data_IF_229271404214
#
_entry.id   IF_229271404214
#
_cell.length_a   1.000
_cell.length_b   1.000
_cell.length_c   1.000
_cell.angle_alpha   90.00
_cell.angle_beta   90.00
_cell.angle_gamma   90.00
#
_symmetry.space_group_name_H-M   'P 1'
#
loop_
_entity.id
_entity.type
_entity.pdbx_description
1 polymer ?
#
# COMPACT_ATOMS: atom_id res chain seq x y z
N UNK A 1 -25.13 -52.57 28.12
CA UNK A 1 -26.21 -52.94 27.38
C UNK A 1 -26.87 -51.80 27.38
N UNK A 2 -26.45 -50.49 26.20
CA UNK A 2 -27.63 -49.50 26.06
C UNK A 2 -27.66 -49.26 24.97
N UNK A 3 -29.19 -49.52 24.31
CA UNK A 3 -29.40 -49.33 22.96
C UNK A 3 -29.60 -48.34 21.79
N UNK A 4 -29.65 -48.80 21.20
CA UNK A 4 -29.75 -48.64 19.46
C UNK A 4 -30.82 -47.41 19.68
N UNK A 5 -30.83 -46.51 18.86
CA UNK A 5 -32.00 -45.25 18.43
C UNK A 5 -31.98 -44.08 17.68
N UNK A 6 -31.41 -44.59 16.61
CA UNK A 6 -31.80 -43.43 15.40
C UNK A 6 -33.19 -42.66 15.24
N UNK A 7 -32.87 -41.37 15.51
CA UNK A 7 -34.00 -40.55 14.70
C UNK A 7 -33.58 -39.52 13.86
N UNK A 8 -33.65 -39.55 12.65
CA UNK A 8 -33.58 -38.96 11.77
C UNK A 8 -34.76 -37.02 11.75
N UNK A 9 -34.45 -36.06 11.76
CA UNK A 9 -35.57 -34.96 11.97
C UNK A 9 -34.05 -33.85 11.07
N UNK A 10 -34.52 -33.09 9.66
CA UNK A 10 -34.07 -32.61 8.70
C UNK A 10 -33.27 -31.58 8.83
N UNK A 11 -32.10 -30.89 7.86
CA UNK A 11 -31.65 -29.96 7.83
C UNK A 11 -32.27 -28.67 7.19
N UNK A 12 -32.26 -27.77 8.63
CA UNK A 12 -32.53 -26.67 8.04
C UNK A 12 -31.11 -25.94 7.65
N UNK A 13 -30.60 -25.86 6.43
CA UNK A 13 -30.29 -24.71 5.79
C UNK A 13 -30.79 -23.73 5.98
N UNK A 14 -30.37 -22.97 6.99
CA UNK A 14 -30.72 -21.03 6.72
C UNK A 14 -29.42 -20.97 5.64
N UNK A 15 -29.85 -20.56 4.51
CA UNK A 15 -29.59 -20.05 3.47
C UNK A 15 -29.41 -18.43 3.76
N UNK A 16 -28.27 -18.26 4.53
CA UNK A 16 -28.49 -16.79 4.53
C UNK A 16 -28.11 -16.15 2.97
N UNK A 17 -28.55 -14.99 3.04
CA UNK A 17 -28.55 -14.30 1.65
C UNK A 17 -27.34 -14.19 1.37
N UNK A 18 -26.82 -14.76 0.15
CA UNK A 18 -25.49 -14.21 -0.49
C UNK A 18 -25.47 -12.80 -0.11
N UNK A 19 -24.62 -12.50 0.80
CA UNK A 19 -24.02 -11.20 0.29
C UNK A 19 -23.10 -10.85 -0.59
N UNK A 20 -22.95 -10.40 -1.65
CA UNK A 20 -22.13 -10.17 -2.63
C UNK A 20 -21.45 -8.80 -2.16
N UNK A 21 -20.75 -8.89 -1.33
CA UNK A 21 -19.42 -7.87 -0.56
C UNK A 21 -18.56 -7.37 -1.96
N UNK A 22 -18.74 -6.26 -2.08
CA UNK A 22 -17.50 -5.60 -3.11
C UNK A 22 -16.52 -5.28 -1.88
N UNK A 23 -15.23 -5.84 -3.12
CA UNK A 23 -13.73 -5.51 -2.01
C UNK A 23 -13.55 -3.69 -2.86
N UNK A 24 -13.25 -2.83 -1.70
CA UNK A 24 -12.52 -1.51 -1.77
C UNK A 24 -11.06 -1.54 -2.40
N UNK A 25 -10.92 -1.70 -3.65
CA UNK A 25 -9.90 -1.23 -4.35
C UNK A 25 -8.92 -0.54 -3.72
N UNK A 26 -8.90 0.73 -3.29
CA UNK A 26 -7.91 1.29 -2.24
C UNK A 26 -7.51 0.79 -0.92
N UNK A 27 -8.29 0.28 -0.15
CA UNK A 27 -8.40 0.14 0.97
C UNK A 27 -8.82 -1.41 1.60
N UNK A 28 -8.89 -2.11 0.85
CA UNK A 28 -8.79 -4.10 0.66
C UNK A 28 -7.13 -4.13 0.45
N UNK A 29 -6.53 -3.64 1.66
CA UNK A 29 -5.15 -4.83 1.53
C UNK A 29 -4.90 -6.19 1.27
N UNK A 30 -4.43 -6.16 0.46
CA UNK A 30 -4.17 -7.67 -0.20
C UNK A 30 -2.71 -7.77 0.65
N UNK A 31 -2.53 -8.74 0.86
CA UNK A 31 -1.45 -9.65 1.63
C UNK A 31 -1.39 -10.38 3.03
N UNK A 32 -0.36 -10.80 3.20
CA UNK A 32 -0.58 -11.25 5.06
C UNK A 32 0.74 -10.74 5.60
N UNK A 33 0.72 -11.58 6.76
CA UNK A 33 1.67 -10.82 7.55
C UNK A 33 2.79 -12.35 7.82
N UNK A 34 4.03 -11.28 7.94
CA UNK A 34 5.82 -12.00 7.60
C UNK A 34 6.36 -12.14 9.23
N UNK A 35 6.83 -12.84 9.63
CA UNK A 35 7.68 -12.79 10.90
C UNK A 35 8.66 -12.95 10.33
N UNK A 36 9.70 -12.13 11.16
CA UNK A 36 11.18 -11.74 11.13
C UNK A 36 11.48 -12.24 12.61
N UNK A 37 12.92 -12.78 12.84
CA UNK A 37 13.85 -12.81 14.14
C UNK A 37 15.14 -12.22 13.35
N UNK A 38 15.35 -11.26 14.40
CA UNK A 38 16.32 -10.46 14.54
C UNK A 38 17.04 -10.65 16.32
N UNK A 39 17.93 -10.74 16.19
CA UNK A 39 18.86 -10.60 17.53
C UNK A 39 17.50 -11.28 18.69
N UNK A 40 17.14 -12.73 18.69
CA UNK A 40 16.39 -13.23 19.18
C UNK A 40 15.22 -12.94 19.36
N UNK A 41 14.54 -11.75 18.61
CA UNK A 41 13.43 -11.02 18.72
C UNK A 41 12.61 -11.24 17.76
N UNK A 42 11.48 -11.29 17.68
CA UNK A 42 10.31 -11.98 16.64
C UNK A 42 9.85 -10.54 16.73
N UNK A 43 9.59 -9.96 15.00
CA UNK A 43 8.48 -9.04 14.32
C UNK A 43 7.66 -9.28 13.44
N UNK A 44 6.49 -9.57 13.52
CA UNK A 44 5.31 -9.64 13.06
C UNK A 44 4.83 -8.31 12.51
N UNK A 45 4.76 -8.36 10.85
CA UNK A 45 4.35 -7.27 10.40
C UNK A 45 3.60 -7.00 9.06
N UNK A 46 2.28 -6.36 8.10
CA UNK A 46 2.15 -6.45 6.77
C UNK A 46 3.32 -6.89 6.10
N UNK A 47 2.85 -8.28 4.83
CA UNK A 47 3.81 -8.15 3.80
C UNK A 47 3.90 -6.61 2.76
N UNK A 48 3.06 -5.91 2.82
CA UNK A 48 2.35 -5.30 1.49
C UNK A 48 3.35 -4.07 1.10
N UNK A 49 4.33 -3.26 1.84
CA UNK A 49 4.92 -2.59 2.13
C UNK A 49 6.61 -3.19 1.50
N UNK A 50 6.74 -4.45 1.85
CA UNK A 50 8.20 -4.85 1.05
C UNK A 50 8.03 -5.35 0.30
N UNK A 51 6.70 -6.06 -0.47
CA UNK A 51 6.60 -6.28 -2.04
C UNK A 51 6.41 -5.05 -2.84
N UNK A 52 6.06 -3.61 -2.47
CA UNK A 52 5.89 -2.08 -2.74
C UNK A 52 7.32 -2.04 -3.16
N UNK A 53 7.83 -2.01 -1.66
CA UNK A 53 9.13 -0.88 -1.90
C UNK A 53 10.45 -1.58 -2.16
N UNK A 54 10.33 -2.77 -2.23
CA UNK A 54 11.65 -3.73 -2.08
C UNK A 54 11.72 -5.35 -3.04
N UNK A 55 11.36 -5.18 -4.49
CA UNK A 55 11.16 -6.37 -4.37
C UNK A 55 12.58 -7.53 -4.43
N UNK A 56 14.12 -6.88 -4.25
CA UNK A 56 15.24 -7.35 -4.40
C UNK A 56 14.71 -7.79 -3.06
N UNK A 57 14.49 -7.42 -1.77
CA UNK A 57 14.21 -7.91 -0.53
C UNK A 57 13.32 -9.16 -0.38
N UNK A 58 12.20 -8.73 -1.16
CA UNK A 58 10.99 -10.07 -1.16
C UNK A 58 12.03 -11.22 -2.09
N UNK A 59 13.09 -10.99 -3.20
CA UNK A 59 14.08 -12.14 -3.33
C UNK A 59 14.78 -12.60 -2.75
N UNK A 60 15.51 -11.81 -2.26
CA UNK A 60 16.48 -12.31 -1.30
C UNK A 60 16.39 -13.11 0.18
N UNK A 61 15.00 -12.89 0.35
CA UNK A 61 14.36 -13.51 1.54
C UNK A 61 13.17 -14.66 1.25
N UNK A 62 12.91 -14.35 0.30
CA UNK A 62 12.14 -15.60 -1.08
C UNK A 62 10.14 -15.12 -0.23
N UNK A 63 9.98 -13.73 0.11
CA UNK A 63 8.76 -13.93 1.19
C UNK A 63 8.03 -14.35 0.28
N UNK A 64 7.49 -14.60 -1.09
CA UNK A 64 6.27 -15.18 -2.18
C UNK A 64 6.69 -16.55 -2.13
N UNK A 65 7.42 -17.18 -1.37
CA UNK A 65 7.34 -18.53 -1.09
C UNK A 65 6.82 -18.71 0.24
N UNK A 66 7.27 -17.67 1.43
CA UNK A 66 6.58 -18.25 2.82
C UNK A 66 5.45 -18.05 2.86
N UNK A 67 4.57 -18.93 2.50
CA UNK A 67 3.25 -18.73 2.61
C UNK A 67 2.44 -17.93 3.71
N UNK A 68 1.34 -17.38 3.64
CA UNK A 68 0.60 -17.00 4.63
C UNK A 68 0.62 -17.68 6.33
N UNK A 69 1.50 -17.19 7.33
CA UNK A 69 1.09 -17.63 8.21
C UNK A 69 2.36 -19.06 8.30
N UNK A 70 3.36 -18.99 7.63
CA UNK A 70 4.64 -20.02 8.16
C UNK A 70 5.30 -19.51 9.27
N UNK A 71 5.02 -20.47 10.32
CA UNK A 71 5.42 -20.54 11.45
C UNK A 71 7.15 -20.58 11.74
N UNK A 72 7.55 -20.56 10.93
CA UNK A 72 9.26 -20.50 10.26
C UNK A 72 9.50 -19.11 10.18
N UNK A 73 10.48 -18.09 11.54
CA UNK A 73 10.74 -17.15 11.03
C UNK A 73 11.70 -16.65 10.24
N UNK A 74 11.69 -15.59 9.29
CA UNK A 74 13.02 -15.43 8.42
C UNK A 74 13.93 -14.45 9.31
N UNK A 75 15.20 -15.06 9.57
CA UNK A 75 16.15 -14.58 10.37
C UNK A 75 17.17 -13.33 9.35
N UNK A 76 17.11 -12.60 10.29
CA UNK A 76 17.83 -11.19 9.79
C UNK A 76 19.07 -11.57 10.55
N UNK A 77 20.33 -12.04 10.17
CA UNK A 77 21.84 -12.30 10.65
C UNK A 77 22.49 -11.02 10.49
N UNK A 78 23.33 -10.49 11.26
CA UNK A 78 23.79 -9.75 11.17
C UNK A 78 23.39 -7.71 11.67
N UNK A 79 22.27 -8.31 11.79
CA UNK A 79 20.62 -7.06 11.81
C UNK A 79 21.25 -6.53 13.71
N UNK A 80 20.93 -5.40 13.99
CA UNK A 80 20.70 -5.29 15.11
C UNK A 80 18.96 -5.03 14.89
N UNK A 81 18.38 -5.56 16.39
CA UNK A 81 16.98 -4.91 16.25
C UNK A 81 16.64 -3.85 16.52
N UNK A 82 17.50 -2.88 16.81
CA UNK A 82 17.11 -1.49 16.96
C UNK A 82 16.63 -0.86 15.85
N UNK A 83 17.58 -1.47 14.69
CA UNK A 83 18.16 -0.86 13.08
C UNK A 83 16.89 -1.51 12.63
N UNK A 84 16.52 -2.42 12.52
CA UNK A 84 15.08 -3.30 12.14
C UNK A 84 13.98 -2.37 12.73
N UNK A 85 13.91 -1.91 13.87
CA UNK A 85 12.91 -1.64 14.23
C UNK A 85 12.85 -0.24 13.80
N UNK A 86 13.81 0.57 13.75
CA UNK A 86 13.60 1.96 13.31
C UNK A 86 13.13 1.84 11.40
N UNK A 87 13.71 1.24 10.86
CA UNK A 87 13.16 0.78 9.23
C UNK A 87 11.55 0.53 9.43
N UNK A 88 10.96 -0.38 10.35
CA UNK A 88 10.33 -0.73 10.40
C UNK A 88 9.14 0.74 10.64
N UNK A 89 9.62 1.51 11.98
CA UNK A 89 8.59 2.95 12.29
C UNK A 89 8.77 3.26 10.98
N UNK A 90 9.79 3.68 9.96
CA UNK A 90 9.50 4.23 8.64
C UNK A 90 8.40 3.79 7.78
N UNK A 91 8.39 2.45 7.76
CA UNK A 91 7.73 1.77 6.71
C UNK A 91 6.23 1.51 7.09
N UNK A 92 5.98 1.52 8.57
CA UNK A 92 4.70 1.43 9.46
C UNK A 92 4.60 2.52 10.71
N UNK A 93 4.63 3.24 10.47
CA UNK A 93 4.10 4.06 11.20
C UNK A 93 3.05 4.11 12.32
N UNK A 94 3.51 3.66 13.70
CA UNK A 94 2.45 3.51 14.80
C UNK A 94 1.44 5.08 15.43
N UNK A 95 1.77 6.02 14.84
CA UNK A 95 1.56 7.14 15.19
C UNK A 95 0.71 7.39 13.84
N UNK A 96 -0.73 8.21 13.57
CA UNK A 96 -1.37 8.72 12.70
C UNK A 96 -0.95 10.18 12.23
N UNK A 97 -0.15 10.42 13.40
CA UNK A 97 0.40 11.96 12.79
C UNK A 97 0.91 11.71 11.64
N UNK A 98 1.05 13.02 10.59
CA UNK A 98 1.40 13.06 9.42
C UNK A 98 3.13 13.14 9.20
N UNK A 99 3.26 13.33 10.53
CA UNK A 99 5.30 14.10 11.01
C UNK A 99 5.59 12.47 11.37
N UNK A 100 6.39 11.89 10.92
CA UNK A 100 7.33 10.91 11.69
C UNK A 100 8.43 11.56 12.60
N UNK A 101 8.49 11.54 13.57
CA UNK A 101 9.63 12.12 14.58
C UNK A 101 10.10 10.69 14.76
N UNK A 102 11.61 11.12 14.10
CA UNK A 102 12.78 9.91 14.60
C UNK A 102 13.91 11.06 15.11
N UNK A 103 15.13 10.50 15.73
CA UNK A 103 16.15 11.31 15.46
C UNK A 103 17.22 10.53 14.39
N UNK A 104 18.58 11.95 14.64
CA UNK A 104 19.72 11.52 13.59
C UNK A 104 19.78 10.25 13.56
N UNK A 105 20.15 9.11 14.66
CA UNK A 105 20.74 8.03 14.84
C UNK A 105 20.05 6.50 14.17
N UNK A 106 18.40 7.00 14.95
CA UNK A 106 17.44 6.11 13.82
C UNK A 106 17.28 6.37 12.65
N UNK A 107 17.29 7.36 11.38
CA UNK A 107 17.71 7.91 10.58
C UNK A 107 18.85 7.39 9.80
N UNK A 108 19.71 7.11 10.26
CA UNK A 108 20.95 6.73 9.71
C UNK A 108 20.87 5.05 10.07
N UNK A 109 19.98 4.48 10.70
CA UNK A 109 19.44 3.01 10.90
C UNK A 109 18.93 2.81 9.65
N UNK A 110 17.50 4.09 9.39
CA UNK A 110 17.04 3.85 7.78
C UNK A 110 17.56 3.69 7.10
N UNK A 111 18.49 4.93 6.77
CA UNK A 111 19.81 4.86 5.39
C UNK A 111 20.28 3.68 5.11
N UNK A 112 20.89 3.46 5.82
CA UNK A 112 21.67 2.12 6.28
C UNK A 112 20.77 0.64 5.23
N UNK A 113 20.22 0.59 6.39
CA UNK A 113 19.33 -1.33 5.90
C UNK A 113 18.54 -0.40 4.79
N UNK A 114 17.83 0.55 4.23
CA UNK A 114 17.28 1.30 2.83
C UNK A 114 18.43 0.85 1.57
N UNK A 115 19.31 1.26 2.12
CA UNK A 115 20.19 0.93 0.76
C UNK A 115 20.97 -0.66 0.74
N UNK A 116 20.84 -1.39 1.73
CA UNK A 116 21.34 -2.50 2.00
C UNK A 116 20.17 -3.26 1.35
N UNK A 117 19.33 -3.20 1.52
CA UNK A 117 17.90 -4.15 1.15
C UNK A 117 17.08 -3.25 -0.23
N UNK A 118 17.56 -2.10 -0.93
CA UNK A 118 17.08 -1.32 -1.91
C UNK A 118 15.79 -0.80 -1.51
N UNK A 119 15.55 -0.31 -0.52
CA UNK A 119 14.16 0.56 -0.29
C UNK A 119 14.38 1.63 -1.30
N UNK A 120 14.78 2.47 -2.13
CA UNK A 120 14.99 3.08 -2.77
C UNK A 120 14.17 4.28 -2.11
N UNK A 121 13.21 4.07 -2.43
CA UNK A 121 12.25 5.71 -1.84
C UNK A 121 12.32 5.72 -0.60
N UNK A 122 12.20 5.11 0.17
CA UNK A 122 12.65 4.90 1.93
C UNK A 122 14.35 5.59 2.30
N UNK A 123 15.23 5.23 1.20
CA UNK A 123 16.34 5.63 1.06
C UNK A 123 16.92 7.15 0.62
N UNK A 124 15.64 7.30 0.22
CA UNK A 124 15.87 8.79 -0.64
C UNK A 124 15.23 10.12 0.56
N UNK A 125 14.39 9.30 1.45
CA UNK A 125 13.46 10.18 2.45
C UNK A 125 14.41 9.66 3.54
N UNK A 126 15.31 9.20 3.64
CA UNK A 126 15.99 8.99 5.10
C UNK A 126 17.09 10.52 4.75
N UNK A 127 18.07 10.37 3.40
CA UNK A 127 18.74 11.47 3.34
C UNK A 127 18.29 12.67 3.10
N UNK A 128 16.60 13.22 2.72
CA UNK A 128 16.22 13.89 2.78
C UNK A 128 15.84 14.59 4.32
N UNK A 129 15.82 13.90 5.25
CA UNK A 129 15.52 13.66 6.32
C UNK A 129 16.97 14.15 7.45
N UNK A 130 17.86 13.61 7.02
CA UNK A 130 19.30 13.72 7.58
C UNK A 130 19.53 15.32 7.03
N UNK A 131 19.74 15.54 6.12
CA UNK A 131 19.83 16.80 5.21
C UNK A 131 18.77 17.90 6.12
N UNK A 132 18.02 17.56 6.20
CA UNK A 132 17.06 18.76 6.99
C UNK A 132 17.17 18.87 8.44
N UNK A 133 17.80 17.73 8.90
CA UNK A 133 18.56 18.02 10.37
C UNK A 133 19.48 18.43 10.63
N UNK A 134 20.03 18.81 9.57
CA UNK A 134 21.60 19.37 9.58
C UNK A 134 22.50 19.04 11.02
N UNK A 135 22.55 17.78 11.32
CA UNK A 135 23.07 17.49 12.03
C UNK A 135 24.55 16.45 11.81
N UNK A 136 24.67 15.92 10.81
CA UNK A 136 25.87 15.37 10.52
C UNK A 136 26.57 16.25 10.54
N UNK A 137 28.02 15.07 11.60
CA UNK A 137 29.56 16.00 11.69
C UNK A 137 30.01 15.60 9.80
N UNK A 138 31.47 16.22 9.88
CA UNK A 138 31.91 16.21 8.75
C UNK A 138 32.74 14.77 8.57
N UNK A 139 33.00 14.42 9.66
CA UNK A 139 33.08 12.68 9.66
C UNK A 139 32.41 12.09 9.36
N UNK A 140 30.88 12.20 9.56
CA UNK A 140 29.56 11.17 9.32
C UNK A 140 29.37 11.21 7.65
N UNK A 141 29.37 12.67 7.48
CA UNK A 141 29.15 12.68 5.99
C UNK A 141 30.23 12.50 5.07
N UNK A 142 31.24 11.86 5.53
CA UNK A 142 32.30 11.18 4.83
C UNK A 142 31.87 10.02 4.78
N UNK A 143 32.04 9.10 5.59
CA UNK A 143 31.54 7.87 6.33
C UNK A 143 30.40 7.01 5.48
N UNK A 144 29.88 7.89 5.86
CA UNK A 144 28.02 7.80 5.46
C UNK A 144 27.93 8.00 3.42
N UNK A 145 28.64 9.20 3.42
CA UNK A 145 28.48 9.29 2.02
C UNK A 145 29.70 8.67 0.94
N UNK A 146 30.40 7.42 1.88
CA UNK A 146 31.42 6.92 1.04
C UNK A 146 30.30 5.39 0.85
N UNK A 147 29.99 4.80 2.50
CA UNK A 147 29.25 3.48 2.68
C UNK A 147 28.13 3.36 1.59
N UNK A 148 27.52 4.39 1.87
CA UNK A 148 25.94 4.63 1.04
C UNK A 148 26.37 4.90 -0.74
N UNK A 149 27.58 5.70 -1.33
CA UNK A 149 27.06 6.02 -2.33
C UNK A 149 26.15 7.94 -2.49
N UNK A 150 26.71 8.61 -1.57
CA UNK A 150 26.36 9.75 -1.50
C UNK A 150 27.45 11.02 -1.61
N UNK A 151 27.32 10.83 -3.35
CA UNK A 151 28.83 11.57 -3.75
C UNK A 151 28.49 13.42 -2.37
N UNK A 152 27.84 14.14 -2.67
CA UNK A 152 26.95 15.20 -1.95
C UNK A 152 28.47 15.82 -0.75
N UNK A 153 27.41 14.36 0.30
CA UNK A 153 27.70 14.19 1.38
C UNK A 153 29.62 13.75 1.73
N UNK A 154 30.38 13.35 0.69
CA UNK A 154 31.53 12.83 0.87
C UNK A 154 32.39 14.17 0.36
N UNK A 155 31.85 15.03 -0.44
CA UNK A 155 32.50 16.78 -0.96
C UNK A 155 31.82 17.73 -0.02
N UNK A 156 30.57 17.46 1.20
CA UNK A 156 30.58 18.55 1.69
C UNK A 156 31.69 18.43 2.95
N UNK A 157 31.67 17.18 3.46
CA UNK A 157 32.55 16.48 4.53
C UNK A 157 34.52 16.78 4.40
N UNK A 158 34.45 16.69 3.21
CA UNK A 158 35.56 17.28 2.62
C UNK A 158 36.17 18.83 2.90
N UNK A 159 35.10 19.58 2.14
CA UNK A 159 35.21 21.03 2.26
C UNK A 159 34.98 21.51 3.89
N UNK A 160 34.41 20.93 4.47
CA UNK A 160 34.37 21.54 5.49
C UNK A 160 35.47 21.16 6.70
N UNK A 161 35.97 19.76 6.62
CA UNK A 161 37.27 19.55 7.05
C UNK A 161 38.61 20.30 6.54
N UNK A 162 38.45 20.76 5.81
CA UNK A 162 39.65 21.50 5.12
C UNK A 162 39.03 23.04 5.51
N UNK A 163 38.03 23.74 5.66
CA UNK A 163 37.88 25.02 5.98
C UNK A 163 37.60 25.20 7.79
N UNK A 164 37.70 24.17 8.44
CA UNK A 164 37.07 24.03 9.94
C UNK A 164 38.37 24.77 10.66
N UNK A 165 38.18 25.74 11.74
CA UNK A 165 39.33 25.62 12.49
C UNK A 165 40.26 24.79 13.19
N UNK A 166 40.06 24.25 13.64
CA UNK A 166 40.35 22.88 14.28
C UNK A 166 40.63 21.63 12.93
N UNK A 167 42.39 21.55 13.46
CA UNK A 167 43.19 20.12 13.09
C UNK A 167 42.08 19.13 13.03
N UNK A 168 42.15 18.24 11.78
CA UNK A 168 42.15 16.34 12.20
C UNK A 168 42.69 16.10 13.01
N UNK A 169 41.54 15.12 13.97
CA UNK A 169 42.12 14.60 14.96
C UNK A 169 42.39 13.39 14.92
N UNK A 170 43.67 12.78 15.37
CA UNK A 170 44.24 11.03 15.20
C UNK A 170 43.10 10.37 15.41
N UNK A 171 41.87 10.44 15.71
CA UNK A 171 40.46 9.31 16.04
C UNK A 171 39.92 9.63 14.60
N UNK A 172 39.84 10.66 14.25
CA UNK A 172 39.02 11.35 12.66
C UNK A 172 39.49 11.12 11.70
N UNK A 173 41.24 10.57 12.08
CA UNK A 173 42.04 10.40 10.67
C UNK A 173 42.19 8.57 10.58
N UNK A 174 41.42 8.11 11.62
CA UNK A 174 41.88 6.49 11.54
C UNK A 174 40.01 6.24 10.61
N UNK A 175 39.07 6.96 11.98
CA UNK A 175 38.31 6.72 10.86
C UNK A 175 37.31 7.16 9.43
N UNK A 176 38.09 8.06 9.17
CA UNK A 176 38.26 8.85 7.73
C UNK A 176 39.07 7.55 7.03
N UNK A 177 40.52 7.24 6.82
CA UNK A 177 41.63 6.23 6.21
C UNK A 177 40.73 4.58 6.49
N UNK A 178 39.66 4.22 7.42
CA UNK A 178 39.12 3.04 7.47
C UNK A 178 38.80 2.58 5.55
N UNK A 179 39.39 1.77 5.34
CA UNK A 179 39.21 1.35 4.00
C UNK A 179 39.47 2.34 2.17
N UNK A 180 40.05 3.51 3.05
CA UNK A 180 40.78 3.96 2.35
C UNK A 180 42.30 4.58 2.71
N UNK A 181 43.21 4.13 1.99
CA UNK A 181 44.50 4.51 2.10
C UNK A 181 44.93 6.31 1.61
N UNK A 182 45.06 7.09 1.74
CA UNK A 182 45.37 8.40 1.52
C UNK A 182 44.16 9.44 1.82
N UNK A 183 43.50 9.30 2.30
CA UNK A 183 42.85 10.34 2.51
C UNK A 183 43.24 11.62 3.15
N UNK A 184 43.17 11.60 4.55
CA UNK A 184 44.17 12.51 5.65
C UNK A 184 45.00 12.92 5.34
N UNK A 185 45.77 12.34 4.50
CA UNK A 185 46.69 13.01 4.17
C UNK A 185 46.69 14.43 2.98
N UNK A 186 45.67 13.83 2.13
CA UNK A 186 45.43 14.66 1.28
C UNK A 186 44.45 16.08 1.46
N UNK A 187 43.59 15.38 2.60
CA UNK A 187 43.00 16.87 3.28
C UNK A 187 43.93 17.80 3.73
N UNK A 188 44.48 16.77 4.74
CA UNK A 188 46.17 17.76 5.20
C UNK A 188 46.70 18.69 4.17
N UNK A 189 46.77 18.13 2.93
CA UNK A 189 47.39 18.79 2.09
C UNK A 189 46.95 20.00 1.49
N UNK A 190 45.53 19.87 0.85
CA UNK A 190 44.51 21.23 0.78
C UNK A 190 44.56 21.75 2.08
N UNK A 191 44.40 21.27 2.96
CA UNK A 191 43.69 22.10 4.28
C UNK A 191 45.23 23.48 4.56
N UNK A 192 46.25 22.81 4.29
CA UNK A 192 47.69 24.00 4.88
C UNK A 192 47.61 24.85 3.22
N UNK A 193 47.24 24.19 1.84
CA UNK A 193 46.88 25.46 0.68
C UNK A 193 45.99 26.67 1.46
N UNK A 194 44.62 25.96 1.96
CA UNK A 194 43.45 26.60 2.28
C UNK A 194 44.18 27.76 2.86
N UNK A 195 44.65 27.40 4.12
CA UNK A 195 45.15 28.30 5.50
C UNK A 195 46.26 29.07 4.77
N UNK A 196 47.23 28.57 4.27
CA UNK A 196 47.76 29.81 3.91
C UNK A 196 47.48 30.59 2.70
N UNK A 197 46.27 30.79 2.16
CA UNK A 197 45.55 31.30 0.74
C UNK A 197 46.12 31.28 0.07
N UNK A 198 46.65 29.85 -0.53
CA UNK A 198 47.29 29.53 -1.96
C UNK A 198 46.08 28.97 -3.28
N UNK A 199 44.65 28.21 -2.59
CA UNK A 199 43.77 28.40 -3.57
C UNK A 199 42.54 29.55 -3.24
N UNK A 200 41.53 29.51 -4.33
CA UNK A 200 41.06 30.28 -3.88
C UNK A 200 39.52 29.47 -3.73
N UNK A 201 39.51 27.96 -3.85
CA UNK A 201 38.74 27.43 -3.51
C UNK A 201 38.49 25.71 -3.28
N UNK A 202 38.45 25.69 -1.66
CA UNK A 202 38.26 24.32 -1.38
C UNK A 202 37.50 23.06 -1.74
N UNK A 203 36.16 23.47 -2.61
CA UNK A 203 35.29 22.36 -3.46
C UNK A 203 36.37 22.42 -4.74
N UNK A 204 36.63 23.46 -5.48
CA UNK A 204 37.11 22.73 -6.56
C UNK A 204 38.72 22.18 -6.19
N UNK A 205 39.33 22.37 -5.23
CA UNK A 205 40.97 21.79 -5.22
C UNK A 205 40.20 20.02 -4.71
N UNK A 206 39.31 20.16 -3.79
CA UNK A 206 39.11 19.13 -3.47
C UNK A 206 38.50 18.09 -4.76
N UNK A 207 37.44 18.58 -5.71
CA UNK A 207 37.27 17.56 -6.42
C UNK A 207 38.23 17.13 -7.48
N UNK A 208 39.24 18.40 -7.96
CA UNK A 208 40.29 17.73 -8.63
C UNK A 208 41.13 16.77 -8.11
N UNK A 209 41.28 17.14 -6.52
CA UNK A 209 42.30 15.89 -6.22
C UNK A 209 41.84 13.82 -5.74
N UNK A 210 40.16 14.38 -5.90
CA UNK A 210 39.70 13.22 -5.27
C UNK A 210 38.54 13.05 -6.44
N UNK A 211 38.80 13.34 -7.79
CA UNK A 211 38.23 13.02 -8.77
C UNK A 211 37.78 11.97 -9.30
N UNK A 212 38.84 10.88 -8.84
CA UNK A 212 38.36 9.02 -9.38
C UNK A 212 37.92 8.66 -7.98
N UNK A 213 38.11 8.72 -6.85
CA UNK A 213 37.07 8.53 -6.08
C UNK A 213 35.60 8.64 -6.12
N UNK A 214 35.58 10.27 -6.22
CA UNK A 214 34.00 10.77 -6.23
C UNK A 214 33.25 10.82 -7.71
N UNK A 215 34.51 10.39 -8.78
CA UNK A 215 33.47 9.60 -9.88
C UNK A 215 32.93 8.35 -10.07
N UNK A 216 33.33 7.26 -9.31
CA UNK A 216 32.96 6.19 -8.83
C UNK A 216 31.64 6.54 -7.86
N UNK A 217 32.25 6.80 -6.58
CA UNK A 217 30.80 7.46 -5.81
C UNK A 217 29.48 7.87 -6.23
N UNK A 218 29.65 8.81 -7.40
CA UNK A 218 28.23 9.55 -8.32
C UNK A 218 28.14 8.58 -9.16
N UNK A 219 29.01 7.60 -9.76
CA UNK A 219 28.54 6.44 -10.71
C UNK A 219 27.51 5.62 -10.30
N UNK A 220 27.54 5.14 -9.23
CA UNK A 220 27.40 3.88 -8.00
C UNK A 220 26.39 4.91 -7.83
N UNK A 221 25.83 6.65 -7.32
CA UNK A 221 24.58 7.21 -6.77
C UNK A 221 23.61 7.20 -7.89
N UNK A 222 24.22 7.08 -9.14
CA UNK A 222 23.48 7.28 -10.74
C UNK A 222 22.36 6.12 -10.68
N UNK A 223 23.20 5.21 -10.64
CA UNK A 223 22.81 3.83 -10.49
C UNK A 223 21.63 3.79 -9.87
N UNK A 224 21.96 3.95 -8.33
CA UNK A 224 20.72 4.01 -7.88
C UNK A 224 19.55 4.72 -7.79
N UNK A 225 20.06 6.32 -8.68
CA UNK A 225 18.81 7.00 -8.90
C UNK A 225 17.97 7.05 -10.11
N UNK A 226 18.51 6.07 -11.04
CA UNK A 226 18.05 5.37 -12.37
C UNK A 226 17.08 4.69 -11.58
N UNK A 227 17.23 3.67 -11.14
CA UNK A 227 16.41 2.41 -10.75
C UNK A 227 15.35 2.36 -9.81
N UNK A 228 15.46 4.14 -8.97
CA UNK A 228 14.60 4.37 -8.35
C UNK A 228 13.40 4.39 -8.95
N UNK A 229 13.87 5.64 -10.11
CA UNK A 229 12.82 6.59 -10.96
C UNK A 229 12.36 5.28 -11.72
N UNK A 230 12.68 4.04 -12.18
CA UNK A 230 12.29 2.89 -12.98
C UNK A 230 11.33 2.45 -12.32
N UNK A 231 11.38 2.15 -10.92
CA UNK A 231 10.93 1.48 -9.92
C UNK A 231 9.35 2.30 -9.38
N UNK A 232 9.51 3.63 -9.57
CA UNK A 232 8.63 4.42 -9.49
C UNK A 232 7.44 4.45 -10.48
N UNK A 233 8.41 4.95 -11.75
CA UNK A 233 7.65 4.51 -13.14
C UNK A 233 6.88 3.91 -13.25
N UNK A 234 7.20 2.47 -12.83
CA UNK A 234 6.15 1.17 -12.73
C UNK A 234 5.38 1.16 -12.15
N UNK A 235 5.66 1.29 -10.73
CA UNK A 235 4.30 1.53 -9.93
C UNK A 235 3.47 3.01 -10.60
N UNK A 236 3.66 3.90 -11.05
CA UNK A 236 2.49 4.79 -11.48
C UNK A 236 1.89 4.45 -12.43
N UNK A 237 2.38 3.35 -13.35
CA UNK A 237 2.00 2.57 -14.86
C UNK A 237 0.64 1.61 -14.22
N UNK A 238 1.23 0.95 -13.04
CA UNK A 238 0.45 -0.33 -12.23
C UNK A 238 -0.29 0.55 -11.77
N UNK A 239 -0.73 1.45 -10.70
CA UNK A 239 -1.75 2.91 -10.70
C UNK A 239 -2.98 3.02 -11.47
N UNK A 240 -2.28 3.86 -12.36
CA UNK A 240 -2.89 3.56 -13.73
C UNK A 240 -3.83 2.96 -14.67
N UNK A 241 -3.35 1.74 -14.93
CA UNK A 241 -4.23 0.10 -14.81
C UNK A 241 -5.33 -0.56 -13.87
N UNK A 242 -4.45 0.15 -13.10
CA UNK A 242 -5.84 -0.41 -11.54
C UNK A 242 -6.54 0.60 -12.11
N UNK A 243 -6.41 2.17 -12.13
CA UNK A 243 -7.63 2.82 -11.88
C UNK A 243 -8.08 2.66 -13.10
N UNK A 244 -8.00 2.60 -14.36
CA UNK A 244 -8.74 2.18 -15.48
C UNK A 244 -9.38 1.09 -15.34
N UNK A 245 -9.21 0.28 -14.62
CA UNK A 245 -9.78 -1.63 -14.08
C UNK A 245 -11.15 -1.33 -12.98
N UNK A 246 -11.16 -0.26 -12.38
CA UNK A 246 -11.73 0.22 -11.11
C UNK A 246 -13.19 1.25 -12.34
N UNK A 247 -12.38 2.00 -13.10
CA UNK A 247 -13.12 2.84 -13.77
C UNK A 247 -14.31 2.09 -14.83
N UNK A 248 -13.91 1.07 -15.75
CA UNK A 248 -14.66 -0.08 -16.43
C UNK A 248 -15.39 -0.73 -15.54
N UNK A 249 -15.04 -1.32 -14.43
CA UNK A 249 -15.87 -1.95 -13.07
C UNK A 249 -17.36 -1.22 -12.84
N UNK A 250 -16.98 0.21 -12.05
CA UNK A 250 -17.91 1.32 -12.31
C UNK A 250 -19.06 1.37 -13.45
N UNK A 251 -18.46 1.45 -14.32
CA UNK A 251 -19.74 1.90 -15.74
C UNK A 251 -20.37 0.12 -15.70
N UNK A 252 -19.86 -0.89 -15.88
CA UNK A 252 -20.36 -2.04 -15.47
C UNK A 252 -21.26 -2.16 -15.13
N UNK A 253 -20.67 -1.68 -13.33
CA UNK A 253 -22.23 -1.90 -12.44
C UNK A 253 -23.56 -0.67 -12.46
N UNK A 254 -22.64 0.52 -13.19
CA UNK A 254 -23.67 1.54 -13.56
C UNK A 254 -24.87 0.81 -14.74
N UNK A 255 -24.66 -0.06 -15.54
CA UNK A 255 -25.00 -0.21 -16.73
C UNK A 255 -25.96 -1.74 -16.36
N UNK A 256 -25.25 -2.78 -15.33
CA UNK A 256 -26.02 -3.34 -15.10
C UNK A 256 -27.49 -2.87 -14.21
N UNK A 257 -27.29 -1.81 -13.17
CA UNK A 257 -27.98 -1.24 -12.26
C UNK A 257 -29.54 -0.49 -13.40
N UNK A 258 -28.81 0.25 -14.54
CA UNK A 258 -29.95 0.68 -15.49
C UNK A 258 -30.83 -0.71 -16.40
N UNK A 259 -29.94 -1.99 -16.33
CA UNK A 259 -30.89 -3.14 -17.12
C UNK A 259 -31.95 -3.20 -16.21
N UNK A 260 -31.52 -3.47 -14.93
CA UNK A 260 -32.09 -4.04 -13.99
C UNK A 260 -33.72 -3.33 -13.17
N UNK A 261 -33.42 -1.81 -13.45
CA UNK A 261 -34.33 -0.53 -13.24
C UNK A 261 -35.28 -0.53 -14.55
N UNK A 262 -34.74 -0.68 -15.71
CA UNK A 262 -35.70 -1.09 -17.45
C UNK A 262 -36.12 -2.13 -17.23
N UNK A 263 -35.79 -3.13 -16.67
CA UNK A 263 -37.10 -4.68 -16.19
C UNK A 263 -37.77 -4.41 -15.17
N UNK A 264 -37.47 -4.07 -14.41
CA UNK A 264 -38.03 -3.56 -13.34
C UNK A 264 -39.73 -2.77 -13.58
N UNK A 265 -39.22 -1.51 -14.21
CA UNK A 265 -40.00 -0.79 -14.76
C UNK A 265 -41.00 -1.48 -15.72
N UNK A 266 -40.89 -2.34 -17.07
CA UNK A 266 -41.14 -3.22 -17.93
C UNK A 266 -42.31 -3.98 -16.91
N UNK A 267 -41.82 -4.97 -16.21
CA UNK A 267 -42.71 -5.92 -15.53
C UNK A 267 -44.20 -5.29 -14.98
N UNK A 268 -43.71 -3.91 -14.24
CA UNK A 268 -44.23 -3.06 -13.67
C UNK A 268 -45.57 -2.41 -14.27
N UNK A 269 -45.25 -2.23 -15.75
CA UNK A 269 -45.92 -1.76 -16.99
C UNK A 269 -46.71 -3.10 -17.75
N UNK A 270 -46.04 -4.43 -17.63
CA UNK A 270 -47.73 -5.70 -18.31
C UNK A 270 -48.62 -5.84 -16.89
N UNK A 271 -47.99 -5.65 -15.68
CA UNK A 271 -48.43 -6.01 -14.43
C UNK A 271 -49.78 -4.52 -14.56
N UNK A 272 -49.31 -3.48 -14.61
CA UNK A 272 -50.35 -2.66 -14.38
C UNK A 272 -51.55 -2.86 -15.72
N UNK A 273 -51.23 -3.10 -17.10
CA UNK A 273 -51.85 -3.02 -18.35
C UNK A 273 -52.58 -4.61 -18.49
N UNK A 274 -52.64 -5.50 -17.79
CA UNK A 274 -52.98 -6.89 -17.04
C UNK A 274 -53.91 -6.99 -16.17
N UNK A 275 -53.49 -6.64 -14.97
CA UNK A 275 -54.79 -5.31 -14.06
C UNK A 275 -56.11 -5.12 -14.96
N UNK A 276 -55.37 -3.92 -15.55
CA UNK A 276 -56.67 -3.01 -16.02
C UNK A 276 -57.04 -4.28 -17.43
N UNK A 277 -56.78 -4.88 -17.88
CA UNK A 277 -57.60 -6.00 -19.05
C UNK A 277 -58.77 -6.58 -17.94
N UNK A 278 -57.83 -6.77 -16.73
CA UNK A 278 -58.51 -7.81 -15.75
C UNK A 278 -60.33 -7.22 -15.30
N UNK A 279 -59.54 -5.71 -14.43
CA UNK A 279 -60.78 -4.97 -14.10
C UNK A 279 -62.06 -4.65 -15.43
N UNK A 280 -61.24 -4.38 -16.99
CA UNK A 280 -62.67 -3.97 -17.73
C UNK A 280 -62.97 -5.17 -18.04
N UNK A 281 -62.82 -6.34 -18.18
CA UNK A 281 -63.23 -8.27 -18.45
C UNK A 281 -64.53 -7.94 -16.96
N UNK A 282 -64.40 -7.83 -15.56
CA UNK A 282 -64.75 -8.01 -14.68
C UNK A 282 -65.61 -7.14 -14.86
N UNK A 283 -65.92 -6.00 -15.28
CA UNK A 283 -66.74 -4.62 -15.85
C UNK A 283 -67.94 -4.88 -16.67
N UNK A 284 -67.52 -5.84 -17.66
CA UNK A 284 -67.97 -5.98 -18.93
C UNK A 284 -69.23 -7.13 -18.24
N UNK A 285 -68.28 -8.35 -17.23
CA UNK A 285 -69.34 -9.37 -17.02
C UNK A 285 -70.47 -9.14 -15.49
N UNK A 286 -70.09 -8.00 -15.46
CA UNK A 286 -71.30 -7.29 -14.31
C UNK A 286 -72.47 -6.66 -15.15
N UNK A 287 -71.86 -6.17 -15.94
CA UNK A 287 -73.26 -4.86 -17.03
C UNK A 287 -73.75 -6.19 -17.82
N UNK A 288 -72.99 -7.06 -18.23
CA UNK A 288 -73.66 -8.97 -18.70
C UNK A 288 -74.68 -9.18 -17.81
N UNK A 289 -74.40 -9.71 -16.79
CA UNK A 289 -75.66 -9.88 -15.64
C UNK A 289 -76.12 -8.80 -14.84
N UNK A 290 -75.96 -7.59 -14.89
CA UNK A 290 -77.42 -7.38 -15.12
C UNK A 290 -78.36 -6.88 -16.08
N UNK A 291 -77.80 -6.38 -17.38
CA UNK A 291 -78.62 -7.06 -18.20
C UNK A 291 -80.02 -8.58 -18.21
N UNK A 292 -78.79 -9.42 -17.93
CA UNK A 292 -79.90 -10.84 -17.80
C UNK A 292 -81.04 -10.93 -16.37
N UNK A 293 -80.55 -10.42 -15.36
CA UNK A 293 -81.43 -9.72 -14.34
C UNK A 293 -83.01 -9.19 -15.08
N UNK A 294 -82.62 -8.30 -15.55
CA UNK A 294 -83.49 -6.74 -16.20
C UNK A 294 -84.16 -7.82 -17.43
N UNK A 295 -83.71 -8.67 -18.04
CA UNK A 295 -84.58 -9.50 -18.63
C UNK A 295 -85.03 -11.23 -18.16
N UNK A 296 -85.05 -11.24 -16.66
CA UNK A 296 -85.25 -11.95 -16.38
C UNK A 296 -86.57 -11.66 -15.18
N UNK A 297 -86.55 -9.96 -15.00
CA UNK A 297 -87.88 -9.53 -14.40
C UNK A 297 -89.77 -9.78 -14.98
N UNK A 298 -89.82 -11.06 -15.19
CA UNK A 298 -90.79 -11.60 -14.89
C UNK A 298 -92.15 -13.12 -14.39
N UNK A 299 -91.37 -13.13 -13.29
CA UNK A 299 -92.36 -14.46 -13.11
C UNK A 299 -92.02 -14.29 -11.60
N UNK A 300 -93.30 -14.00 -10.51
CA UNK A 300 -94.01 -14.48 -9.72
C UNK A 300 -93.96 -14.02 -8.66
N UNK A 301 -95.88 -13.44 -8.06
CA UNK A 301 -96.04 -14.08 -7.31
C UNK A 301 -97.97 -13.48 -7.34
N UNK A 302 -98.99 -14.51 -7.00
CA UNK A 302 -100.36 -14.67 -5.85
C UNK A 302 -101.08 -15.23 -7.05
N UNK A 303 -102.08 -16.22 -6.44
CA UNK A 303 -102.36 -15.92 -4.96
C UNK A 303 -102.87 -17.64 -4.77
N UNK A 304 -103.11 -18.65 -3.96
CA UNK A 304 -103.64 -19.48 -3.10
C UNK A 304 -105.41 -19.12 -3.20
N UNK A 305 -106.35 -19.54 -3.09
CA UNK A 305 -107.60 -19.66 -2.56
C UNK A 305 -108.01 -21.40 -2.43
N UNK A 306 -107.89 -21.95 -1.45
CA UNK A 306 -108.78 -22.83 -0.87
C UNK A 306 -110.33 -22.15 -0.60
N UNK A 307 -111.03 -23.51 -1.38
CA UNK A 307 -112.65 -23.45 -0.64
C UNK A 307 -113.78 -24.53 -1.13
N UNK A 308 -113.44 -25.87 -0.59
CA UNK A 308 -114.72 -26.20 0.60
C UNK A 308 -115.81 -27.33 -0.80
N UNK A 309 -115.53 -28.61 -0.78
CA UNK A 309 -117.37 -29.46 -0.23
C UNK A 309 -117.61 -29.71 -1.80
N UNK A 310 -117.89 -30.54 -2.55
CA UNK A 310 -118.65 -31.75 -1.94
C UNK A 310 -118.01 -33.03 -1.91
#
# INVERSE_FOLDING_TARGET
MSALGDEDGPGTSSSQPNSVFTQDDEYYFGGWFVTFEVEGRLFRVPSHQFFNESPDFVDLYKLSLRGMDSDDPIKLEEIRQDDFRNLLKALYPLSVSLQLSMSKDEWISVLTLSSEWRFLRLRGMAISELERLESLTSIEKICLGRDLHISSWVVAGYVELVKRGDPITDEEAIDIDTGYITTVYKLFRIRELWLAKRISSATSTVDTIFKDQLDHIFEEEQTLKELSKKDEAKLLVEEEERLKFVDERRKEEEEEEKRLMAEEMLQESMKREEDGRQRAEEERRSVLNMQLEESGGGSGKMKMKMKKKR
#
